data_IF_695674047896
#
_entry.id   IF_695674047896
#
_cell.length_a   1.000
_cell.length_b   1.000
_cell.length_c   1.000
_cell.angle_alpha   90.00
_cell.angle_beta   90.00
_cell.angle_gamma   90.00
#
_symmetry.space_group_name_H-M   'P 1'
#
loop_
_entity.id
_entity.type
_entity.pdbx_description
1 polymer ?
#
# COMPACT_ATOMS: atom_id res chain seq x y z
N UNK A 1 22.57 -1.84 -7.63
CA UNK A 1 21.26 -2.91 -7.35
C UNK A 1 20.09 -2.39 -6.61
N UNK A 2 19.09 -1.93 -7.53
CA UNK A 2 17.65 -1.52 -6.88
C UNK A 2 16.73 -1.94 -5.26
N UNK A 3 17.53 -2.77 -5.05
CA UNK A 3 16.70 -3.62 -3.78
C UNK A 3 17.56 -2.31 -2.93
N UNK A 4 18.83 -1.07 -2.76
CA UNK A 4 19.11 -0.71 -1.96
C UNK A 4 18.05 0.80 -1.96
N UNK A 5 17.81 1.15 -3.56
CA UNK A 5 17.08 2.33 -4.02
C UNK A 5 15.82 1.89 -3.49
N UNK A 6 14.81 0.85 -3.64
CA UNK A 6 13.71 1.12 -3.26
C UNK A 6 13.31 1.07 -1.88
N UNK A 7 14.81 0.17 -1.24
CA UNK A 7 14.50 0.52 0.38
C UNK A 7 15.00 1.41 1.22
N UNK A 8 15.44 2.30 0.31
CA UNK A 8 15.86 3.97 0.52
C UNK A 8 14.86 4.32 0.29
N UNK A 9 13.88 4.31 -0.69
CA UNK A 9 12.63 5.91 -1.11
C UNK A 9 11.55 4.83 -0.11
N UNK A 10 11.10 3.90 0.13
CA UNK A 10 10.58 3.23 1.15
C UNK A 10 10.57 3.84 2.74
N UNK A 11 12.06 3.98 3.25
CA UNK A 11 12.66 4.93 4.30
C UNK A 11 12.53 6.02 3.89
N UNK A 12 12.79 7.01 3.25
CA UNK A 12 12.79 8.48 3.03
C UNK A 12 11.60 8.90 3.65
N UNK A 13 10.69 8.23 2.86
CA UNK A 13 9.27 9.08 3.50
C UNK A 13 8.98 8.80 4.95
N UNK A 14 9.93 8.49 6.18
CA UNK A 14 9.40 8.92 7.02
C UNK A 14 9.30 10.17 8.07
N UNK A 15 8.43 11.17 6.79
CA UNK A 15 8.37 12.10 7.40
C UNK A 15 6.75 12.41 7.90
N UNK A 16 7.14 12.50 9.19
CA UNK A 16 5.80 12.55 10.12
C UNK A 16 4.48 12.78 9.58
N UNK A 17 4.32 13.31 8.77
CA UNK A 17 3.07 13.96 7.97
C UNK A 17 2.63 13.19 6.84
N UNK A 18 3.25 12.16 6.57
CA UNK A 18 2.72 11.01 5.40
C UNK A 18 2.23 10.15 5.79
N UNK A 19 0.76 9.29 5.76
CA UNK A 19 0.72 8.35 5.47
C UNK A 19 0.34 7.28 4.32
N UNK A 20 1.58 6.67 4.29
CA UNK A 20 1.57 5.63 2.72
C UNK A 20 0.68 4.68 2.57
N UNK A 21 0.11 4.56 1.46
CA UNK A 21 -0.55 2.93 1.39
C UNK A 21 0.19 2.33 -0.23
N UNK A 22 0.95 1.60 -0.22
CA UNK A 22 1.50 0.74 -0.77
C UNK A 22 0.89 -0.20 -1.81
N UNK A 23 0.37 0.15 -2.72
CA UNK A 23 0.27 -1.23 -3.65
C UNK A 23 1.30 -1.85 -4.34
N UNK A 24 0.87 -3.13 -3.79
CA UNK A 24 2.03 -4.33 -4.79
C UNK A 24 1.35 -5.50 -5.76
N UNK A 25 1.74 -5.77 -6.67
CA UNK A 25 1.55 -6.54 -7.48
C UNK A 25 2.37 -7.48 -8.21
N UNK A 26 2.58 -8.81 -7.47
CA UNK A 26 4.08 -9.59 -7.86
C UNK A 26 3.37 -11.13 -7.47
N UNK A 27 4.22 -12.09 -7.59
CA UNK A 27 4.20 -13.63 -7.48
C UNK A 27 4.21 -13.79 -5.93
N UNK A 28 3.85 -15.07 -5.40
CA UNK A 28 4.07 -15.40 -4.21
C UNK A 28 5.01 -16.64 -4.57
N UNK A 29 5.14 -17.19 -3.15
CA UNK A 29 6.21 -18.14 -3.29
C UNK A 29 5.80 -19.63 -4.07
N UNK A 30 4.52 -19.91 -4.59
CA UNK A 30 3.85 -20.84 -5.09
C UNK A 30 3.77 -20.32 -6.23
N UNK A 31 4.43 -19.42 -7.06
CA UNK A 31 3.67 -19.00 -8.46
C UNK A 31 2.66 -17.78 -9.17
N UNK A 32 1.84 -18.15 -7.99
CA UNK A 32 0.87 -17.35 -8.12
C UNK A 32 0.59 -16.02 -7.74
N UNK A 33 0.09 -15.62 -8.70
CA UNK A 33 -0.10 -14.03 -8.93
C UNK A 33 -1.26 -13.07 -7.75
N UNK A 34 -0.67 -12.30 -7.37
CA UNK A 34 -0.77 -12.00 -6.45
C UNK A 34 -0.74 -10.41 -6.18
N UNK A 35 -2.00 -9.63 -5.49
CA UNK A 35 -1.89 -7.84 -5.59
C UNK A 35 -2.63 -7.71 -4.37
N UNK A 36 -2.50 -6.43 -3.77
CA UNK A 36 -3.04 -6.02 -3.04
C UNK A 36 -2.76 -4.46 -2.27
N UNK A 37 -3.07 -3.88 -1.48
CA UNK A 37 -3.06 -2.12 -0.83
C UNK A 37 -2.51 -2.64 0.80
N UNK A 38 -1.65 -2.49 0.92
CA UNK A 38 -0.58 -2.06 2.05
C UNK A 38 -0.80 -0.77 3.11
N UNK A 39 -1.71 -1.03 4.38
CA UNK A 39 -1.00 0.67 5.16
C UNK A 39 0.26 0.29 5.54
N UNK A 40 1.36 1.02 5.29
CA UNK A 40 2.94 0.82 5.73
C UNK A 40 3.11 1.16 6.87
N UNK A 41 2.32 2.20 7.67
CA UNK A 41 2.73 2.26 9.00
C UNK A 41 2.23 1.64 9.67
N UNK A 42 0.93 0.62 9.39
CA UNK A 42 0.50 0.29 10.71
C UNK A 42 1.15 -1.32 10.34
N UNK A 43 1.66 -1.86 8.86
CA UNK A 43 2.47 -2.97 8.32
C UNK A 43 3.69 -2.75 9.84
N UNK A 44 4.31 -1.34 9.52
CA UNK A 44 5.94 -1.54 10.28
C UNK A 44 5.50 -1.53 11.61
N UNK A 45 4.10 -1.33 12.29
CA UNK A 45 4.45 -1.67 13.57
C UNK A 45 4.20 -2.70 13.97
N UNK A 46 3.39 -3.76 13.06
CA UNK A 46 3.24 -4.80 13.82
C UNK A 46 3.95 -6.15 13.02
N UNK A 47 4.72 -6.26 12.58
CA UNK A 47 5.68 -6.79 11.82
C UNK A 47 7.55 -6.43 11.59
N UNK A 48 8.29 -7.07 12.14
CA UNK A 48 9.78 -6.94 11.94
C UNK A 48 10.17 -6.49 10.60
N UNK A 49 10.69 -5.16 9.88
CA UNK A 49 10.80 -5.07 8.80
C UNK A 49 12.20 -5.36 8.35
N UNK A 50 13.33 -5.67 9.13
CA UNK A 50 14.33 -5.49 9.25
C UNK A 50 15.12 -6.40 8.17
N UNK A 51 14.12 -7.68 8.29
CA UNK A 51 13.98 -9.07 7.06
C UNK A 51 13.89 -7.97 5.52
N UNK A 52 12.91 -7.31 6.04
CA UNK A 52 12.59 -6.21 4.13
C UNK A 52 13.59 -5.66 3.79
N UNK A 53 14.32 -4.52 4.90
CA UNK A 53 15.05 -4.06 4.05
C UNK A 53 16.84 -4.50 4.15
N UNK A 54 16.92 -5.56 4.78
CA UNK A 54 18.41 -6.49 4.28
C UNK A 54 17.81 -7.26 3.12
N UNK A 55 16.78 -7.25 2.78
CA UNK A 55 16.51 -8.39 1.49
C UNK A 55 16.33 -9.78 1.76
N UNK A 56 16.49 -10.16 2.88
CA UNK A 56 15.95 -11.11 3.31
C UNK A 56 14.82 -11.67 2.68
N UNK A 57 13.66 -10.95 2.68
CA UNK A 57 12.41 -11.25 2.02
C UNK A 57 11.99 -9.97 1.20
N UNK A 58 11.00 -10.12 0.07
CA UNK A 58 10.40 -9.65 -0.17
C UNK A 58 9.15 -9.32 0.30
N UNK A 59 8.49 -7.80 0.39
CA UNK A 59 7.13 -7.39 0.73
C UNK A 59 6.24 -7.71 -0.04
N UNK A 60 5.29 -8.84 0.31
CA UNK A 60 4.21 -9.35 -0.54
C UNK A 60 2.82 -8.59 0.44
N UNK A 61 1.73 -8.27 -0.39
CA UNK A 61 0.50 -8.56 0.16
C UNK A 61 -0.19 -9.71 0.71
N UNK A 62 -0.66 -9.10 2.00
CA UNK A 62 -0.99 -10.22 2.64
C UNK A 62 -2.75 -10.05 3.25
N UNK A 63 -3.51 -11.68 2.92
CA UNK A 63 -5.09 -11.34 3.55
C UNK A 63 -5.36 -10.25 4.78
N UNK A 64 -4.53 -10.08 5.49
CA UNK A 64 -4.54 -9.09 6.42
C UNK A 64 -4.46 -7.87 5.99
N UNK A 65 -4.12 -7.01 5.09
CA UNK A 65 -4.09 -6.00 4.70
C UNK A 65 -4.91 -5.19 3.92
N UNK A 66 -5.28 -4.14 3.73
CA UNK A 66 -6.40 -3.27 3.12
C UNK A 66 -6.70 -3.98 2.23
N UNK A 67 -6.46 -4.33 1.46
CA UNK A 67 -6.74 -5.62 0.49
C UNK A 67 -5.89 -6.39 0.26
N UNK A 68 -5.96 -7.81 -0.05
CA UNK A 68 -5.85 -8.53 -0.78
C UNK A 68 -6.86 -9.31 -1.95
N UNK A 69 -5.92 -9.90 -3.18
CA UNK A 69 -6.25 -10.41 -4.45
C UNK A 69 -5.61 -11.03 -4.83
N UNK A 70 -6.37 -12.65 -5.09
CA UNK A 70 -5.25 -13.93 -5.68
C UNK A 70 -5.87 -13.80 -6.86
N UNK A 71 -5.12 -13.42 -8.17
CA UNK A 71 -5.57 -13.24 -9.51
C UNK A 71 -5.79 -15.03 -9.98
N UNK A 72 -5.28 -16.27 -9.46
CA UNK A 72 -5.45 -17.56 -10.17
C UNK A 72 -7.36 -17.66 -9.70
N UNK A 73 -7.40 -17.69 -8.30
CA UNK A 73 -8.06 -17.92 -7.13
C UNK A 73 -9.70 -16.99 -7.51
N UNK A 74 -9.34 -16.11 -7.86
CA UNK A 74 -10.38 -15.23 -7.58
C UNK A 74 -10.68 -14.86 -6.19
N UNK A 75 -9.98 -14.80 -5.19
CA UNK A 75 -9.98 -14.82 -4.42
C UNK A 75 -9.94 -12.97 -3.43
N UNK A 76 -10.82 -12.36 -3.03
CA UNK A 76 -10.51 -10.92 -2.67
C UNK A 76 -10.99 -10.52 -1.50
N UNK A 77 -9.99 -10.08 -0.65
CA UNK A 77 -10.21 -9.89 0.99
C UNK A 77 -9.70 -8.34 1.07
N UNK A 78 -10.94 -7.56 2.09
CA UNK A 78 -10.45 -6.36 2.55
C UNK A 78 -10.80 -6.36 4.07
N UNK A 79 -9.43 -5.33 4.22
CA UNK A 79 -9.73 -4.89 6.18
C UNK A 79 -9.49 -4.06 6.60
N UNK A 80 -10.39 -2.76 7.02
CA UNK A 80 -9.90 -1.71 8.02
C UNK A 80 -8.85 -1.88 8.58
N UNK A 81 -7.76 -1.13 8.23
CA UNK A 81 -6.60 -1.28 9.53
C UNK A 81 -6.70 0.04 10.91
N UNK A 82 -6.13 0.19 11.66
CA UNK A 82 -6.41 1.52 12.66
C UNK A 82 -5.86 2.98 11.30
N UNK A 83 -5.78 3.11 10.67
CA UNK A 83 -5.69 4.45 9.98
C UNK A 83 -6.32 4.73 8.93
N UNK A 84 -6.45 3.80 8.21
CA UNK A 84 -7.28 3.45 6.95
C UNK A 84 -8.88 2.90 7.49
N UNK A 85 -10.29 3.04 7.10
CA UNK A 85 -11.71 2.38 7.01
C UNK A 85 -11.64 2.13 5.02
N UNK A 86 -11.80 0.99 4.97
CA UNK A 86 -12.16 0.56 3.44
C UNK A 86 -13.18 0.68 3.00
N UNK A 87 -13.85 1.06 2.13
CA UNK A 87 -14.91 1.44 1.49
C UNK A 87 -14.79 0.49 -0.09
N UNK A 88 -15.80 -0.88 -0.18
CA UNK A 88 -15.37 -2.08 -0.95
C UNK A 88 -16.81 -1.88 -1.71
N UNK A 89 -18.16 -1.18 -1.58
CA UNK A 89 -19.67 -0.77 -1.87
C UNK A 89 -19.72 0.00 -2.79
N UNK A 90 -18.39 0.98 -2.87
CA UNK A 90 -18.83 1.78 -3.90
C UNK A 90 -18.32 1.58 -5.61
N UNK A 91 -19.68 2.13 -6.32
CA UNK A 91 -19.73 1.24 -7.72
C UNK A 91 -18.69 2.23 -8.55
N UNK A 92 -17.62 3.10 -7.86
CA UNK A 92 -16.61 3.53 -8.55
C UNK A 92 -14.94 3.07 -8.28
N UNK A 93 -15.68 1.54 -7.27
CA UNK A 93 -14.26 0.34 -6.98
C UNK A 93 -14.20 1.05 -6.17
N UNK A 94 -13.07 0.32 -5.30
CA UNK A 94 -12.12 -0.10 -4.21
C UNK A 94 -11.60 2.04 -3.80
N UNK A 95 -12.04 2.44 -2.31
CA UNK A 95 -11.47 3.51 -1.77
C UNK A 95 -10.81 3.29 -0.21
N UNK A 96 -10.01 4.13 0.19
CA UNK A 96 -9.73 4.24 1.17
C UNK A 96 -9.87 5.37 2.21
N UNK A 97 -10.72 5.32 3.20
CA UNK A 97 -11.10 6.95 3.87
C UNK A 97 -9.76 7.04 5.22
N UNK A 98 -8.75 7.98 5.45
CA UNK A 98 -8.20 8.13 6.20
C UNK A 98 -8.87 8.66 7.65
N UNK A 99 -8.77 7.89 8.60
CA UNK A 99 -9.59 7.81 10.08
C UNK A 99 -9.41 9.08 10.53
N UNK A 100 -8.20 9.90 10.42
CA UNK A 100 -7.77 10.89 10.95
C UNK A 100 -8.76 12.31 10.57
N UNK A 101 -8.20 12.64 9.35
CA UNK A 101 -9.35 14.00 8.53
C UNK A 101 -10.08 13.53 8.08
N UNK A 102 -10.49 12.73 7.58
CA UNK A 102 -11.94 11.76 7.06
C UNK A 102 -11.79 11.91 5.50
N UNK A 103 -10.36 11.97 4.88
CA UNK A 103 -10.60 11.90 3.48
C UNK A 103 -10.26 11.26 2.75
N UNK A 104 -11.09 11.17 1.54
CA UNK A 104 -10.90 9.69 0.71
C UNK A 104 -9.69 9.57 -0.12
N UNK A 105 -8.90 8.47 -0.19
CA UNK A 105 -7.54 8.00 -1.32
C UNK A 105 -8.44 7.19 -2.06
N UNK A 106 -8.73 7.78 -3.74
CA UNK A 106 -9.03 7.08 -4.41
C UNK A 106 -7.98 6.23 -5.44
N UNK A 107 -8.05 4.97 -5.39
CA UNK A 107 -7.24 4.07 -5.79
C UNK A 107 -7.11 3.67 -7.19
N UNK A 108 -8.07 4.11 -8.03
CA UNK A 108 -8.49 3.63 -9.52
C UNK A 108 -7.54 4.77 -9.66
N UNK A 109 -6.81 3.52 -10.83
CA UNK A 109 -6.06 4.34 -11.85
C UNK A 109 -6.12 5.24 -12.53
N UNK A 110 -7.65 5.34 -13.21
CA UNK A 110 -7.71 6.63 -13.48
C UNK A 110 -8.77 8.05 -13.65
N UNK A 111 -8.68 8.15 -11.89
CA UNK A 111 -9.08 9.06 -11.45
C UNK A 111 -8.20 9.53 -10.58
N UNK A 112 -8.36 10.47 -9.96
CA UNK A 112 -7.22 11.28 -8.90
C UNK A 112 -7.09 10.76 -7.94
N UNK A 113 -5.82 10.41 -6.89
CA UNK A 113 -6.32 10.12 -5.76
C UNK A 113 -6.76 10.87 -4.92
N UNK A 114 -7.17 12.38 -4.92
CA UNK A 114 -8.12 12.62 -3.77
C UNK A 114 -6.91 13.65 -3.37
N UNK A 115 -7.85 14.75 -2.44
CA UNK A 115 -7.44 15.68 -1.81
C UNK A 115 -5.99 15.67 -0.76
N UNK A 116 -5.27 16.15 -0.82
CA UNK A 116 -3.86 16.14 -0.20
C UNK A 116 -3.11 14.83 -0.32
N UNK A 117 -3.36 13.95 -1.61
CA UNK A 117 -2.83 12.94 -1.78
C UNK A 117 -2.15 12.67 -3.08
N UNK A 118 -1.14 11.90 -3.06
CA UNK A 118 -0.94 11.60 -4.27
C UNK A 118 0.03 10.01 -5.17
N UNK A 119 -0.35 9.81 -6.11
CA UNK A 119 0.01 8.78 -6.80
C UNK A 119 1.45 8.56 -7.44
N UNK A 120 1.89 7.55 -7.07
CA UNK A 120 3.88 7.51 -7.78
C UNK A 120 3.96 5.87 -8.21
N UNK A 121 3.89 5.43 -9.52
CA UNK A 121 4.13 4.38 -10.12
C UNK A 121 6.08 4.03 -9.58
N UNK A 122 6.16 2.93 -8.98
CA UNK A 122 7.62 2.89 -8.97
C UNK A 122 8.18 1.95 -10.03
N UNK A 123 8.62 2.36 -10.95
CA UNK A 123 9.76 1.69 -11.75
C UNK A 123 10.76 0.68 -11.26
N UNK A 124 11.08 -0.62 -11.00
CA UNK A 124 11.52 -1.76 -10.92
C UNK A 124 11.24 -2.96 -11.45
N UNK A 125 12.46 -3.67 -10.99
CA UNK A 125 12.36 -4.85 -11.64
C UNK A 125 12.02 -6.18 -10.43
N UNK A 126 12.20 -5.49 -9.27
CA UNK A 126 11.54 -6.67 -8.05
C UNK A 126 10.09 -7.14 -7.71
N UNK A 127 9.14 -6.51 -8.35
CA UNK A 127 7.97 -6.70 -8.11
C UNK A 127 7.42 -6.19 -9.75
N UNK A 128 6.30 -6.96 -9.91
CA UNK A 128 5.46 -6.96 -11.57
C UNK A 128 5.52 -5.33 -11.47
N UNK A 129 4.53 -4.86 -10.46
CA UNK A 129 3.98 -3.57 -10.26
C UNK A 129 4.22 -2.85 -8.60
N UNK A 130 4.39 -1.88 -8.86
CA UNK A 130 4.54 -1.21 -6.96
C UNK A 130 3.88 0.42 -7.55
N UNK A 131 2.99 1.05 -7.03
CA UNK A 131 2.64 2.39 -6.68
C UNK A 131 2.21 2.59 -5.23
N UNK A 132 2.46 3.75 -4.71
CA UNK A 132 2.67 4.47 -3.53
C UNK A 132 1.83 5.59 -3.64
N UNK A 133 0.66 5.35 -2.67
CA UNK A 133 -0.29 6.72 -2.52
C UNK A 133 -0.24 7.16 -1.27
N UNK A 134 0.73 8.05 -0.72
CA UNK A 134 0.73 9.20 -0.28
C UNK A 134 -0.46 10.07 0.38
N UNK A 135 -0.68 10.24 1.79
CA UNK A 135 -1.76 11.10 2.13
C UNK A 135 -0.82 12.11 3.32
N UNK A 136 -0.87 13.39 2.96
CA UNK A 136 -0.38 14.21 3.93
C UNK A 136 -1.83 14.71 4.94
N UNK A 137 -1.29 14.30 6.50
CA UNK A 137 -2.39 14.26 7.52
C UNK A 137 -1.96 15.49 7.71
N UNK A 138 -2.33 16.58 7.36
CA UNK A 138 -2.78 18.28 8.20
C UNK A 138 -2.61 18.22 9.48
N UNK A 139 -1.29 18.75 10.45
CA UNK A 139 -1.60 18.64 11.65
C UNK A 139 -3.08 19.66 12.27
N UNK A 140 -3.43 19.41 13.07
CA UNK A 140 -4.24 20.12 13.82
C UNK A 140 -3.33 21.18 14.09
N UNK A 141 -3.32 22.12 14.06
CA UNK A 141 -3.18 23.48 15.04
C UNK A 141 -4.12 23.47 15.86
#
# INVERSE_FOLDING_TARGET
DDFNLFTLFILSFLCVCYQTVIFIRDKNSHGQEISGYIDYAHRLKIEDFEVYFSGKRRLLPKPTDLSFYNWDSHIAVWNSTPNYQVIADNPEGLLFKYKRDRKILNVDPKSSPGDNSTRTPIQTELYIQVVLFDHISRRKT
#
